data_IF_633306437982
#
_entry.id   IF_633306437982
#
_cell.length_a   1.000
_cell.length_b   1.000
_cell.length_c   1.000
_cell.angle_alpha   90.00
_cell.angle_beta   90.00
_cell.angle_gamma   90.00
#
_symmetry.space_group_name_H-M   'P 1'
#
loop_
_entity.id
_entity.type
_entity.pdbx_description
1 polymer ?
#
# COMPACT_ATOMS: atom_id res chain seq x y z
N UNK A 1 -37.85 -16.13 -18.59
CA UNK A 1 -37.06 -14.60 -18.27
C UNK A 1 -35.67 -15.22 -18.01
N UNK A 2 -34.89 -15.38 -19.10
CA UNK A 2 -33.33 -14.95 -19.37
C UNK A 2 -32.44 -14.42 -19.89
N UNK A 3 -33.03 -13.56 -20.88
CA UNK A 3 -32.42 -13.44 -22.39
C UNK A 3 -32.19 -11.59 -21.99
N UNK A 4 -32.51 -10.70 -21.09
CA UNK A 4 -32.33 -9.34 -20.40
C UNK A 4 -31.36 -9.13 -20.20
N UNK A 5 -30.93 -10.19 -18.86
CA UNK A 5 -29.95 -9.78 -18.34
C UNK A 5 -28.68 -9.98 -18.76
N UNK A 6 -28.44 -10.64 -19.66
CA UNK A 6 -27.07 -11.41 -20.47
C UNK A 6 -26.53 -9.95 -20.79
N UNK A 7 -27.44 -9.20 -21.90
CA UNK A 7 -26.99 -8.12 -22.44
C UNK A 7 -26.45 -6.81 -21.74
N UNK A 8 -27.06 -6.66 -20.47
CA UNK A 8 -26.60 -5.30 -19.59
C UNK A 8 -25.33 -5.82 -19.31
N UNK A 9 -24.56 -7.28 -18.82
CA UNK A 9 -23.59 -7.76 -18.33
C UNK A 9 -22.41 -7.17 -19.55
N UNK A 10 -22.67 -7.90 -20.92
CA UNK A 10 -21.99 -7.70 -21.90
C UNK A 10 -21.63 -6.25 -22.74
N UNK A 11 -22.40 -5.45 -21.96
CA UNK A 11 -22.41 -3.82 -22.21
C UNK A 11 -21.37 -3.46 -21.00
N UNK A 12 -21.27 -3.87 -19.95
CA UNK A 12 -19.88 -3.52 -18.80
C UNK A 12 -18.69 -4.32 -18.98
N UNK A 13 -18.64 -5.42 -19.49
CA UNK A 13 -17.68 -5.97 -19.91
C UNK A 13 -16.69 -5.62 -21.21
N UNK A 14 -18.20 -5.19 -22.62
CA UNK A 14 -17.07 -4.02 -23.09
C UNK A 14 -16.98 -2.84 -22.94
N UNK A 15 -16.08 -2.41 -22.21
CA UNK A 15 -15.35 -1.29 -21.47
C UNK A 15 -14.18 -1.37 -22.82
N UNK A 16 -14.65 -0.20 -23.68
CA UNK A 16 -13.95 -0.01 -24.94
C UNK A 16 -12.07 -0.24 -24.26
N UNK A 17 -11.56 -0.98 -24.69
CA UNK A 17 -9.95 -0.93 -24.43
C UNK A 17 -9.35 0.82 -25.25
N UNK A 18 -10.26 1.04 -25.88
CA UNK A 18 -9.66 2.07 -27.31
C UNK A 18 -9.85 3.46 -27.33
N UNK A 19 -10.58 3.87 -25.56
CA UNK A 19 -10.78 4.91 -25.48
C UNK A 19 -9.74 6.08 -24.84
N UNK A 20 -8.91 5.67 -24.06
CA UNK A 20 -7.67 6.28 -23.38
C UNK A 20 -6.45 6.55 -24.55
N UNK A 21 -6.29 7.65 -23.89
CA UNK A 21 -4.64 8.17 -25.08
C UNK A 21 -3.95 7.05 -24.47
N UNK A 22 -3.16 6.83 -25.25
CA UNK A 22 -1.71 5.94 -25.21
C UNK A 22 -1.00 6.07 -23.73
N UNK A 23 -1.36 7.54 -23.33
CA UNK A 23 -0.51 8.02 -21.91
C UNK A 23 -1.38 7.60 -21.08
N UNK A 24 -2.81 7.51 -20.98
CA UNK A 24 -3.79 7.10 -20.17
C UNK A 24 -3.62 5.99 -19.56
N UNK A 25 -3.66 5.00 -20.47
CA UNK A 25 -3.16 3.24 -20.39
C UNK A 25 -2.07 3.25 -19.76
N UNK A 26 -1.20 4.15 -19.99
CA UNK A 26 0.39 4.11 -19.54
C UNK A 26 0.33 4.36 -18.12
N UNK A 27 -0.99 5.13 -17.60
CA UNK A 27 -1.09 5.63 -16.70
C UNK A 27 -1.78 4.51 -15.44
N UNK A 28 -2.33 4.13 -16.24
CA UNK A 28 -3.51 3.04 -15.62
C UNK A 28 -2.59 1.92 -15.16
N UNK A 29 -1.80 1.22 -16.60
CA UNK A 29 -0.81 -0.09 -16.03
C UNK A 29 -0.51 0.24 -15.03
N UNK A 30 0.51 1.65 -14.95
CA UNK A 30 1.53 2.21 -13.42
C UNK A 30 0.97 2.00 -12.40
N UNK A 31 -0.54 2.08 -12.52
CA UNK A 31 -1.30 2.09 -10.86
C UNK A 31 -1.61 0.87 -10.66
N UNK A 32 -1.82 -0.37 -11.57
CA UNK A 32 -2.06 -1.85 -11.38
C UNK A 32 -1.03 -2.79 -11.16
N UNK A 33 0.48 -2.24 -11.30
CA UNK A 33 1.47 -2.61 -10.59
C UNK A 33 1.27 -3.49 -9.37
N UNK A 34 1.90 -4.55 -9.28
CA UNK A 34 1.97 -4.94 -8.15
C UNK A 34 3.31 -4.97 -7.06
N UNK A 35 2.28 -4.37 -5.52
CA UNK A 35 3.41 -4.36 -4.26
C UNK A 35 3.51 -5.62 -4.01
N UNK A 36 4.68 -5.93 -3.44
CA UNK A 36 4.61 -7.58 -2.87
C UNK A 36 6.01 -7.18 -1.57
N UNK A 37 5.44 -7.60 -0.21
CA UNK A 37 6.20 -7.61 0.89
C UNK A 37 6.14 -8.77 1.85
N UNK A 38 7.47 -9.09 2.20
CA UNK A 38 7.34 -9.63 3.36
C UNK A 38 6.41 -9.42 4.12
N UNK A 39 5.40 -10.79 4.93
CA UNK A 39 4.95 -9.99 6.14
C UNK A 39 5.46 -9.88 6.86
N UNK A 40 6.90 -10.22 7.64
CA UNK A 40 7.64 -9.81 8.49
C UNK A 40 7.74 -8.01 8.17
N UNK A 41 8.06 -7.66 7.07
CA UNK A 41 8.63 -6.25 6.28
C UNK A 41 7.34 -5.92 7.52
N UNK A 42 5.61 -6.09 7.03
CA UNK A 42 4.65 -5.57 7.28
C UNK A 42 4.52 -4.99 8.43
N UNK A 43 4.85 -5.98 9.42
CA UNK A 43 4.76 -6.22 10.87
C UNK A 43 5.93 -5.45 11.71
N UNK A 44 6.69 -5.31 11.24
CA UNK A 44 7.95 -4.92 12.01
C UNK A 44 8.94 -3.40 11.53
N UNK A 45 8.33 -3.48 10.33
CA UNK A 45 8.78 -1.83 9.91
C UNK A 45 7.88 -1.00 10.19
N UNK A 46 8.68 -0.23 11.16
CA UNK A 46 8.06 1.01 12.02
C UNK A 46 8.38 2.21 11.61
N UNK A 47 9.03 2.16 10.37
CA UNK A 47 9.84 3.97 10.12
C UNK A 47 8.85 4.48 10.21
N UNK A 48 9.14 5.87 10.68
CA UNK A 48 8.11 7.50 10.72
C UNK A 48 7.80 7.74 9.57
N UNK A 49 6.80 7.39 9.03
CA UNK A 49 7.16 8.29 7.58
C UNK A 49 5.62 8.80 7.61
N UNK A 50 5.66 9.96 6.84
CA UNK A 50 4.28 10.53 6.43
C UNK A 50 3.72 9.67 5.33
N UNK A 51 1.97 10.01 4.91
CA UNK A 51 1.80 9.34 4.08
C UNK A 51 2.03 9.62 2.36
N UNK A 52 3.01 10.50 2.32
CA UNK A 52 3.81 11.15 1.04
C UNK A 52 5.25 9.96 1.16
N UNK A 53 5.24 9.58 2.11
CA UNK A 53 6.63 8.71 2.00
C UNK A 53 6.43 7.53 2.03
N UNK A 54 5.26 7.39 2.63
CA UNK A 54 4.73 6.02 2.39
C UNK A 54 4.25 5.00 1.19
N UNK A 55 3.32 6.35 0.33
CA UNK A 55 2.89 6.05 -0.86
C UNK A 55 4.02 6.23 -2.24
N UNK A 56 5.15 6.80 -2.31
CA UNK A 56 6.92 6.76 -2.40
C UNK A 56 7.25 5.45 -2.26
N UNK A 57 7.27 4.56 -1.28
CA UNK A 57 7.81 3.39 -0.97
C UNK A 57 6.89 2.64 -1.67
N UNK A 58 5.81 2.77 -1.84
CA UNK A 58 5.02 1.31 -1.98
C UNK A 58 5.15 1.36 -4.21
N UNK A 59 5.20 2.51 -4.39
CA UNK A 59 5.78 2.83 -5.72
C UNK A 59 6.91 2.18 -6.13
N UNK A 60 8.18 2.29 -5.27
CA UNK A 60 8.99 2.02 -5.86
C UNK A 60 9.36 0.46 -5.75
N UNK A 61 8.69 0.01 -4.78
CA UNK A 61 8.83 -1.25 -4.73
C UNK A 61 7.99 -2.37 -5.75
N UNK A 62 6.82 -1.40 -6.01
CA UNK A 62 6.06 -2.10 -7.28
C UNK A 62 6.81 -1.64 -8.68
N UNK A 63 8.02 -0.81 -8.99
CA UNK A 63 8.83 -0.89 -9.24
C UNK A 63 10.15 -2.22 -9.72
N UNK A 64 10.44 -2.46 -8.26
CA UNK A 64 11.25 -3.13 -8.31
C UNK A 64 10.77 -4.50 -8.94
N UNK A 65 9.71 -4.80 -8.43
CA UNK A 65 8.81 -6.11 -8.69
C UNK A 65 8.42 -6.47 -10.47
N UNK A 66 8.49 -5.39 -10.66
CA UNK A 66 8.44 -5.55 -12.78
C UNK A 66 10.16 -5.35 -13.40
N UNK A 67 11.28 -5.61 -12.70
CA UNK A 67 12.81 -5.29 -13.40
C UNK A 67 13.57 -6.60 -13.17
N UNK A 68 12.84 -7.70 -13.12
CA UNK A 68 13.91 -8.95 -12.99
C UNK A 68 14.62 -8.74 -11.78
N UNK A 69 14.39 -8.41 -10.79
CA UNK A 69 14.99 -8.37 -9.71
C UNK A 69 16.33 -7.32 -9.71
N UNK A 70 16.12 -6.65 -10.33
CA UNK A 70 17.02 -5.48 -10.29
C UNK A 70 16.69 -4.18 -8.57
N UNK A 71 17.55 -3.67 -8.19
CA UNK A 71 17.75 -2.26 -7.36
C UNK A 71 17.37 -1.54 -7.51
N UNK A 72 18.03 -1.21 -9.12
CA UNK A 72 18.13 -0.06 -9.75
C UNK A 72 17.10 0.28 -10.74
N UNK A 73 16.40 1.36 -10.77
CA UNK A 73 15.76 1.74 -11.71
C UNK A 73 15.22 3.37 -11.94
N UNK A 74 15.24 3.69 -13.12
CA UNK A 74 14.45 5.03 -13.78
C UNK A 74 13.03 5.17 -13.64
N UNK A 75 12.94 6.51 -13.50
CA UNK A 75 11.30 6.63 -13.76
C UNK A 75 11.29 8.13 -14.27
N UNK A 76 10.19 8.84 -14.53
CA UNK A 76 10.05 10.30 -14.47
C UNK A 76 9.35 10.92 -13.58
N UNK A 77 9.65 11.88 -12.90
CA UNK A 77 8.47 12.74 -11.72
C UNK A 77 7.12 12.76 -12.35
N UNK A 78 6.52 13.03 -13.69
CA UNK A 78 6.04 13.13 -14.52
C UNK A 78 4.88 12.00 -14.29
N UNK A 79 5.77 10.82 -14.62
CA UNK A 79 4.80 9.11 -14.44
C UNK A 79 4.21 9.20 -13.21
N UNK A 80 5.08 9.65 -12.63
CA UNK A 80 4.51 8.96 -10.73
C UNK A 80 3.61 10.32 -10.42
N UNK A 81 3.96 11.40 -10.54
CA UNK A 81 2.59 12.34 -10.35
C UNK A 81 1.24 11.67 -11.21
N UNK A 82 1.57 11.62 -12.11
CA UNK A 82 -0.01 11.13 -12.54
C UNK A 82 -0.15 9.83 -12.60
N UNK A 83 0.63 8.95 -11.57
CA UNK A 83 0.00 7.51 -11.43
C UNK A 83 -0.54 8.13 -9.82
N UNK A 84 0.21 8.84 -9.21
CA UNK A 84 -0.27 8.96 -8.06
C UNK A 84 -1.79 9.93 -7.73
N UNK A 85 -1.99 10.74 -9.03
CA UNK A 85 -2.85 11.54 -8.89
C UNK A 85 -2.16 12.75 -8.68
N UNK A 86 -1.36 12.97 -8.32
CA UNK A 86 -1.04 14.58 -8.49
C UNK A 86 -0.46 15.70 -9.31
N UNK A 87 -0.54 16.83 -8.65
CA UNK A 87 -0.54 17.61 -9.96
C UNK A 87 0.52 17.89 -11.00
N UNK A 88 0.97 17.63 -11.99
CA UNK A 88 2.00 17.41 -12.95
C UNK A 88 2.71 18.12 -13.74
N UNK A 89 2.07 19.10 -13.43
CA UNK A 89 2.48 21.19 -14.07
C UNK A 89 3.32 21.71 -13.68
N UNK A 90 3.52 21.36 -12.11
CA UNK A 90 3.82 22.31 -10.99
C UNK A 90 5.36 21.89 -11.12
N UNK A 91 6.24 23.05 -10.96
CA UNK A 91 7.74 22.01 -10.64
C UNK A 91 7.67 22.55 -9.46
N UNK A 92 7.16 22.86 -8.10
CA UNK A 92 7.40 22.54 -6.93
C UNK A 92 7.43 21.01 -6.98
N UNK A 93 6.71 20.18 -7.28
CA UNK A 93 6.68 18.44 -7.11
C UNK A 93 8.39 18.12 -7.51
N UNK A 94 8.85 18.59 -8.13
CA UNK A 94 10.03 18.15 -8.48
C UNK A 94 10.94 18.28 -7.60
N UNK A 95 11.10 19.75 -6.50
CA UNK A 95 11.46 19.57 -5.24
C UNK A 95 10.84 19.02 -4.14
N UNK A 96 9.38 19.18 -4.03
CA UNK A 96 9.17 18.43 -3.06
C UNK A 96 9.64 16.48 -3.07
N UNK A 97 9.31 15.96 -4.25
CA UNK A 97 9.36 14.33 -4.27
C UNK A 97 10.96 14.37 -4.49
N UNK A 98 12.16 15.32 -4.65
CA UNK A 98 13.26 15.24 -4.04
C UNK A 98 13.56 15.16 -2.47
N UNK A 99 12.56 16.20 -1.69
CA UNK A 99 13.31 16.45 -0.37
C UNK A 99 12.86 15.09 0.65
N UNK A 100 11.43 14.27 -0.31
CA UNK A 100 10.53 13.22 0.34
C UNK A 100 11.65 12.31 0.21
N UNK A 101 12.03 12.01 -0.94
CA UNK A 101 13.10 11.09 -1.41
C UNK A 101 14.63 11.09 -0.16
N UNK A 102 15.18 12.40 -0.50
CA UNK A 102 16.12 12.87 1.24
C UNK A 102 15.79 12.02 2.63
N UNK A 103 14.48 12.70 2.48
CA UNK A 103 14.17 11.82 4.21
C UNK A 103 14.02 10.12 3.96
N UNK A 104 13.25 9.77 3.32
CA UNK A 104 13.30 7.94 3.25
C UNK A 104 14.98 7.66 2.93
N UNK A 105 16.41 8.17 2.31
CA UNK A 105 17.15 7.78 2.46
C UNK A 105 17.78 8.00 3.97
N UNK A 106 17.39 8.69 4.79
CA UNK A 106 17.81 9.00 6.04
C UNK A 106 17.18 7.76 7.16
N UNK A 107 15.71 7.03 6.76
CA UNK A 107 15.24 6.60 7.55
C UNK A 107 15.28 4.98 7.23
N UNK A 108 16.06 4.64 8.78
CA UNK A 108 16.07 3.37 8.62
C UNK A 108 15.67 2.44 9.80
N UNK A 109 15.41 0.95 9.86
CA UNK A 109 14.63 0.09 10.32
C UNK A 109 15.53 -0.93 11.33
N UNK A 110 15.46 -1.25 12.53
CA UNK A 110 16.04 -2.82 13.09
C UNK A 110 14.96 -3.91 12.49
N UNK A 111 15.34 -4.66 12.08
CA UNK A 111 14.40 -6.03 11.56
C UNK A 111 15.00 -7.36 11.79
N UNK A 112 14.48 -7.89 12.61
CA UNK A 112 14.99 -9.46 13.09
C UNK A 112 15.25 -10.25 12.01
N UNK A 113 16.47 -10.71 11.97
CA UNK A 113 16.81 -11.52 10.76
C UNK A 113 16.12 -13.26 11.19
N UNK A 114 16.09 -13.65 9.76
CA UNK A 114 14.47 -14.62 10.27
C UNK A 114 15.71 -15.94 10.25
N UNK A 115 15.17 -16.56 11.24
CA UNK A 115 15.82 -17.41 11.83
C UNK A 115 16.83 -17.65 13.12
N UNK A 116 16.98 -16.26 13.16
CA UNK A 116 18.03 -15.90 14.29
C UNK A 116 17.55 -14.48 15.01
N UNK A 117 16.27 -14.59 15.94
CA UNK A 117 15.88 -14.01 16.53
C UNK A 117 16.28 -13.10 17.62
N UNK A 118 17.56 -13.50 18.14
CA UNK A 118 18.63 -12.75 18.86
C UNK A 118 19.91 -11.43 17.40
N UNK A 119 19.30 -11.94 16.55
CA UNK A 119 20.32 -10.89 15.17
C UNK A 119 19.45 -9.91 14.97
N UNK A 120 19.55 -8.65 14.92
CA UNK A 120 18.89 -7.38 14.03
C UNK A 120 19.72 -6.59 13.28
N UNK A 121 18.92 -6.89 11.73
CA UNK A 121 19.75 -5.96 10.93
C UNK A 121 18.94 -4.81 10.90
N UNK A 122 19.97 -3.48 10.57
CA UNK A 122 19.33 -2.20 10.26
C UNK A 122 19.12 -2.05 9.06
N UNK A 123 17.67 -2.32 8.55
CA UNK A 123 17.11 -1.96 6.76
C UNK A 123 17.25 -0.70 6.49
N UNK A 124 17.43 0.01 5.60
CA UNK A 124 16.88 0.97 4.96
C UNK A 124 15.98 1.02 3.06
N UNK A 125 15.23 1.67 3.55
CA UNK A 125 14.67 1.61 1.68
C UNK A 125 15.44 1.98 0.65
N UNK A 126 16.43 3.10 1.00
CA UNK A 126 16.87 4.15 -0.49
C UNK A 126 18.80 3.82 -0.17
N UNK A 127 19.46 3.22 -0.86
CA UNK A 127 21.03 3.34 -0.84
C UNK A 127 20.95 4.60 -1.68
N UNK A 128 20.59 5.07 -2.95
CA UNK A 128 21.31 6.43 -3.38
C UNK A 128 19.76 6.53 -4.66
N UNK A 129 20.35 7.68 -4.69
CA UNK A 129 19.23 8.49 -5.67
C UNK A 129 19.64 9.28 -6.43
N UNK A 130 19.66 9.92 -7.76
CA UNK A 130 19.86 10.73 -8.43
C UNK A 130 18.59 11.42 -9.25
N UNK A 131 18.62 12.67 -9.14
CA UNK A 131 17.58 13.39 -9.92
C UNK A 131 18.21 14.50 -10.86
N UNK A 132 18.00 13.96 -12.65
CA UNK A 132 18.60 14.97 -13.41
C UNK A 132 17.18 16.03 -13.64
N UNK A 133 17.60 17.12 -13.09
CA UNK A 133 16.28 18.68 -13.40
C UNK A 133 16.60 19.01 -14.59
N UNK A 134 17.39 18.37 -15.43
CA UNK A 134 16.64 19.20 -17.65
C UNK A 134 15.90 18.19 -17.55
N UNK A 135 16.16 16.94 -17.52
CA UNK A 135 15.60 15.73 -17.85
C UNK A 135 13.94 14.80 -16.99
N UNK A 136 13.68 15.38 -16.25
CA UNK A 136 12.90 15.10 -15.16
C UNK A 136 13.13 13.65 -14.58
N UNK A 137 13.97 12.99 -14.50
CA UNK A 137 14.28 11.78 -14.69
C UNK A 137 15.05 11.74 -12.97
N UNK A 138 14.63 10.77 -12.47
CA UNK A 138 14.61 9.90 -11.38
C UNK A 138 15.53 8.71 -11.39
N UNK A 139 16.49 8.31 -10.84
CA UNK A 139 17.28 7.05 -10.65
C UNK A 139 17.83 6.80 -9.33
N UNK A 140 16.66 5.56 -8.91
CA UNK A 140 16.70 5.09 -7.47
C UNK A 140 17.49 4.06 -7.87
N UNK A 141 18.75 3.67 -6.77
CA UNK A 141 18.82 2.43 -5.83
C UNK A 141 18.63 2.16 -4.83
N UNK A 142 17.88 0.84 -4.67
CA UNK A 142 17.26 0.72 -3.66
C UNK A 142 18.39 -0.33 -2.70
N UNK A 143 18.23 -0.62 -1.25
CA UNK A 143 19.57 -1.16 -0.45
C UNK A 143 19.43 -2.68 -0.56
N UNK A 144 20.48 -3.09 -0.56
CA UNK A 144 20.70 -4.44 -1.04
C UNK A 144 20.12 -5.69 0.08
N UNK A 145 19.85 -5.02 1.86
CA UNK A 145 19.50 -5.38 2.91
C UNK A 145 18.15 -5.17 2.79
N UNK A 146 17.37 -4.82 2.11
CA UNK A 146 15.85 -5.03 1.63
C UNK A 146 15.22 -5.91 0.26
N UNK A 147 16.42 -6.38 0.10
CA UNK A 147 16.01 -7.24 -1.35
C UNK A 147 15.31 -8.61 -0.91
N UNK A 148 15.83 -9.27 0.43
CA UNK A 148 15.09 -10.43 0.99
C UNK A 148 13.65 -10.35 1.20
N UNK A 149 13.11 -9.33 1.50
CA UNK A 149 11.78 -8.52 1.77
C UNK A 149 11.12 -8.32 1.11
N UNK A 150 11.43 -7.64 -0.20
CA UNK A 150 10.49 -7.58 -1.41
C UNK A 150 10.76 -8.17 -2.43
N UNK A 151 12.06 -8.90 -2.72
CA UNK A 151 12.29 -9.64 -4.23
C UNK A 151 12.30 -11.00 -4.14
N UNK A 152 13.00 -11.90 -2.90
CA UNK A 152 13.35 -13.00 -3.03
C UNK A 152 12.07 -13.73 -2.31
N UNK A 153 11.10 -13.15 -2.29
CA UNK A 153 9.63 -13.71 -1.50
C UNK A 153 9.44 -15.25 -1.63
N UNK A 154 9.02 -15.34 -2.98
CA UNK A 154 8.96 -16.78 -3.30
C UNK A 154 10.05 -17.63 -3.19
N UNK A 155 11.24 -17.61 -2.92
CA UNK A 155 12.85 -18.11 -2.66
C UNK A 155 12.19 -18.52 -1.28
N UNK A 156 11.95 -17.33 -0.48
CA UNK A 156 12.06 -17.48 1.15
C UNK A 156 10.90 -18.47 1.17
N UNK A 157 9.90 -18.21 0.87
CA UNK A 157 8.55 -19.14 1.00
C UNK A 157 8.96 -20.46 0.70
N UNK A 158 9.30 -20.78 -0.52
CA UNK A 158 9.62 -22.22 -0.60
C UNK A 158 10.77 -22.81 0.07
N UNK A 159 11.77 -21.98 0.49
CA UNK A 159 13.01 -22.25 1.78
C UNK A 159 12.92 -22.41 2.72
N UNK A 160 11.90 -20.97 3.37
CA UNK A 160 11.55 -20.85 4.87
C UNK A 160 10.38 -21.46 5.76
N UNK A 161 9.33 -21.22 4.62
CA UNK A 161 7.83 -20.71 4.53
C UNK A 161 7.62 -19.46 5.25
N UNK A 162 8.09 -19.11 4.93
CA UNK A 162 8.29 -17.14 5.19
C UNK A 162 7.46 -16.65 4.36
N UNK A 163 6.26 -15.95 4.51
CA UNK A 163 5.16 -15.71 4.25
C UNK A 163 4.75 -14.08 3.39
N UNK A 164 4.42 -13.95 2.62
CA UNK A 164 4.69 -12.50 2.03
C UNK A 164 3.09 -11.99 1.41
N UNK A 165 2.81 -10.67 1.16
CA UNK A 165 2.04 -10.12 0.71
C UNK A 165 1.90 -9.40 -0.58
N UNK A 166 1.00 -9.37 -1.16
CA UNK A 166 0.51 -8.76 -2.60
C UNK A 166 -0.66 -8.06 -2.32
N UNK A 167 -0.61 -7.28 -3.80
CA UNK A 167 -1.88 -6.56 -3.57
C UNK A 167 -1.45 -4.87 -4.96
N UNK A 168 -2.38 -4.77 -5.75
CA UNK A 168 -2.39 -3.82 -6.74
C UNK A 168 -1.75 -2.38 -6.01
N UNK A 169 -0.76 -1.72 -6.42
CA UNK A 169 -0.63 -0.29 -6.11
C UNK A 169 -2.16 0.49 -6.32
N UNK A 170 -2.56 0.75 -6.88
CA UNK A 170 -4.15 1.15 -7.40
C UNK A 170 -4.79 1.36 -6.03
N UNK A 171 -5.31 0.29 -4.93
CA UNK A 171 -6.00 0.17 -3.55
C UNK A 171 -5.27 1.31 -2.75
N UNK A 172 -4.00 1.38 -2.55
CA UNK A 172 -3.77 2.36 -1.87
C UNK A 172 -3.12 3.56 -2.21
N UNK A 173 -3.40 3.99 -3.62
CA UNK A 173 -2.84 5.62 -4.01
C UNK A 173 -4.27 6.55 -3.20
N UNK A 174 -5.57 6.02 -3.79
CA UNK A 174 -6.60 6.73 -2.93
C UNK A 174 -6.68 7.29 -1.45
N UNK A 175 -5.74 6.38 -0.81
CA UNK A 175 -6.16 6.55 0.59
C UNK A 175 -5.28 7.75 1.12
N UNK A 176 -6.09 8.51 1.63
CA UNK A 176 -5.33 9.76 2.29
C UNK A 176 -4.83 9.79 3.77
N UNK A 177 -5.21 8.61 4.98
CA UNK A 177 -4.84 8.31 6.06
C UNK A 177 -3.67 7.25 6.31
N UNK A 178 -2.65 7.87 6.38
CA UNK A 178 -1.36 6.30 6.65
C UNK A 178 -1.77 5.43 7.15
N UNK A 179 -2.57 5.64 8.38
CA UNK A 179 -3.06 4.66 9.44
C UNK A 179 -4.35 3.29 8.60
N UNK A 180 -4.45 4.00 7.36
CA UNK A 180 -5.63 3.21 6.44
C UNK A 180 -4.44 2.90 5.43
N UNK A 181 -3.42 2.74 5.18
CA UNK A 181 -2.52 2.50 4.36
C UNK A 181 -1.75 1.08 5.00
N UNK A 182 -1.40 1.27 6.21
CA UNK A 182 -1.01 0.49 7.39
C UNK A 182 -1.60 -0.86 7.43
N UNK A 183 -2.94 -0.13 8.31
CA UNK A 183 -4.08 -0.77 8.33
C UNK A 183 -4.51 -1.95 6.91
N UNK A 184 -4.23 -1.49 5.98
CA UNK A 184 -4.75 -2.11 5.04
C UNK A 184 -3.68 -3.13 4.17
N UNK A 185 -2.63 -3.03 4.89
CA UNK A 185 -1.26 -3.95 4.47
C UNK A 185 -1.56 -5.12 5.61
N UNK A 186 -1.44 -4.67 6.77
CA UNK A 186 -2.00 -5.69 7.86
C UNK A 186 -2.83 -6.58 7.69
N UNK A 187 -4.25 -6.04 7.46
CA UNK A 187 -5.20 -6.89 7.40
C UNK A 187 -5.09 -8.00 6.07
N UNK A 188 -4.70 -7.21 5.24
CA UNK A 188 -4.56 -8.25 3.71
C UNK A 188 -3.46 -9.60 3.76
N UNK A 189 -2.55 -8.99 4.81
CA UNK A 189 -1.53 -10.17 5.26
C UNK A 189 -2.01 -11.13 5.71
N UNK A 190 -2.90 -11.04 6.56
CA UNK A 190 -3.94 -12.36 6.73
C UNK A 190 -5.28 -12.66 6.58
N UNK A 191 -5.57 -11.72 5.40
CA UNK A 191 -6.85 -12.44 4.21
C UNK A 191 -6.19 -13.88 3.78
N UNK A 192 -5.18 -14.07 3.56
CA UNK A 192 -4.97 -15.34 2.80
C UNK A 192 -4.55 -16.15 3.69
N UNK A 193 -4.51 -15.98 5.36
CA UNK A 193 -4.46 -17.04 6.41
C UNK A 193 -5.64 -18.34 6.27
N UNK A 194 -5.51 -19.01 6.54
CA UNK A 194 -6.39 -20.57 6.52
C UNK A 194 -6.85 -20.27 7.73
N UNK A 195 -7.79 -19.13 7.84
CA UNK A 195 -8.68 -19.42 9.28
C UNK A 195 -9.98 -18.79 8.18
N UNK A 196 -11.02 -19.75 8.89
CA UNK A 196 -12.53 -19.17 8.53
C UNK A 196 -13.03 -17.69 8.24
N UNK A 197 -13.47 -17.32 7.48
CA UNK A 197 -13.72 -15.87 7.51
C UNK A 197 -14.71 -15.44 8.70
N UNK A 198 -15.18 -16.54 10.06
CA UNK A 198 -15.94 -16.21 10.59
C UNK A 198 -15.40 -16.55 11.58
N UNK A 199 -13.54 -16.98 12.05
CA UNK A 199 -13.00 -16.63 13.45
C UNK A 199 -12.72 -15.52 13.61
N UNK A 200 -12.18 -14.47 12.43
CA UNK A 200 -11.71 -13.34 12.74
C UNK A 200 -10.40 -13.05 13.29
N UNK A 201 -9.66 -11.90 13.50
CA UNK A 201 -8.36 -11.65 13.86
C UNK A 201 -8.33 -11.08 15.26
N UNK A 202 -7.94 -11.70 15.76
CA UNK A 202 -8.01 -10.70 17.43
C UNK A 202 -6.84 -9.89 17.45
N UNK A 203 -6.63 -8.63 17.77
CA UNK A 203 -5.62 -8.00 18.75
C UNK A 203 -5.64 -6.83 19.68
N UNK A 204 -4.61 -6.75 20.83
CA UNK A 204 -4.71 -6.67 21.13
C UNK A 204 -4.79 -4.57 20.89
N UNK A 205 -5.44 -3.49 21.75
CA UNK A 205 -5.50 -2.26 21.45
C UNK A 205 -4.32 -2.02 21.54
N UNK A 206 -3.39 -2.33 22.68
CA UNK A 206 -2.00 -1.76 22.49
C UNK A 206 -1.04 -2.42 21.77
N UNK A 207 -1.27 -3.17 21.22
CA UNK A 207 0.01 -3.96 20.18
C UNK A 207 -0.76 -3.43 18.40
N UNK A 208 -2.17 -3.14 18.58
CA UNK A 208 -2.11 -2.67 17.32
C UNK A 208 -2.41 -1.08 16.71
N UNK A 209 -2.28 -0.22 18.36
CA UNK A 209 -1.80 1.19 18.59
C UNK A 209 -0.05 1.44 18.17
N UNK A 210 0.36 0.00 18.69
CA UNK A 210 1.98 0.24 18.19
C UNK A 210 2.54 -0.33 16.75
N UNK A 211 1.75 -1.12 16.50
CA UNK A 211 2.12 -1.50 14.59
C UNK A 211 1.34 0.10 13.82
N UNK A 212 0.63 0.60 14.63
CA UNK A 212 0.07 1.85 13.27
C UNK A 212 0.54 2.71 13.61
N UNK A 213 1.70 2.56 14.54
CA UNK A 213 2.23 4.11 15.13
C UNK A 213 1.31 5.17 15.69
N UNK A 214 0.45 4.62 16.25
CA UNK A 214 -0.54 5.64 16.72
C UNK A 214 -0.54 6.70 17.85
N UNK A 215 -0.55 7.85 18.34
CA UNK A 215 0.25 8.47 19.35
C UNK A 215 -1.52 8.04 20.34
N UNK A 216 -2.44 8.01 19.94
CA UNK A 216 -3.99 8.26 20.57
C UNK A 216 -3.51 7.18 21.52
N UNK A 217 -3.35 7.65 23.15
CA UNK A 217 -3.89 7.11 24.17
C UNK A 217 -5.23 5.93 24.43
N UNK A 218 -6.22 7.19 24.34
CA UNK A 218 -7.88 7.23 24.77
C UNK A 218 -7.94 6.29 23.54
N UNK A 219 -8.30 4.80 23.77
CA UNK A 219 -9.21 3.88 22.91
C UNK A 219 -10.36 4.92 21.83
N UNK A 220 -11.28 5.55 22.38
CA UNK A 220 -12.45 6.55 21.97
C UNK A 220 -11.50 7.13 20.73
N UNK A 221 -10.99 7.67 21.01
CA UNK A 221 -10.37 8.41 20.26
C UNK A 221 -9.49 7.74 19.22
N UNK A 222 -8.37 6.70 19.35
CA UNK A 222 -8.06 5.18 18.70
C UNK A 222 -9.27 4.91 17.63
N UNK A 223 -10.23 4.45 18.27
CA UNK A 223 -11.17 3.56 17.34
C UNK A 223 -11.77 4.94 16.36
N UNK A 224 -12.33 6.43 16.64
CA UNK A 224 -12.54 7.31 15.77
C UNK A 224 -11.83 8.03 14.73
N UNK A 225 -10.48 8.36 15.05
CA UNK A 225 -9.65 8.89 14.09
C UNK A 225 -8.69 7.89 13.31
N UNK A 226 -8.52 6.57 14.04
CA UNK A 226 -7.43 5.61 13.25
C UNK A 226 -8.39 4.32 13.04
N UNK A 227 -9.19 3.70 13.50
CA UNK A 227 -9.71 2.42 13.19
C UNK A 227 -10.86 2.41 12.03
N UNK A 228 -11.99 3.39 12.42
CA UNK A 228 -12.87 4.43 11.93
C UNK A 228 -12.79 4.68 10.70
N UNK A 229 -11.58 5.55 10.47
CA UNK A 229 -11.24 6.14 9.39
C UNK A 229 -10.56 5.37 8.57
N UNK A 230 -9.87 4.32 8.96
CA UNK A 230 -8.79 3.48 7.92
C UNK A 230 -10.02 2.72 7.57
N UNK A 231 -10.98 1.84 8.30
CA UNK A 231 -11.97 0.57 7.84
C UNK A 231 -12.61 1.29 6.04
N UNK A 232 -12.96 3.14 6.66
CA UNK A 232 -13.57 3.61 5.53
C UNK A 232 -13.33 3.40 4.29
N UNK A 233 -11.65 4.06 4.04
CA UNK A 233 -11.03 4.03 3.02
C UNK A 233 -10.41 2.47 2.28
N UNK A 234 -10.58 1.46 3.28
CA UNK A 234 -9.95 0.41 2.85
C UNK A 234 -11.39 -0.51 2.37
N UNK A 235 -12.43 0.02 3.08
CA UNK A 235 -13.46 -0.86 2.65
C UNK A 235 -13.80 -0.23 0.74
N UNK A 236 -13.96 1.08 0.85
CA UNK A 236 -14.04 2.25 -0.48
C UNK A 236 -13.06 1.49 -1.07
N UNK A 237 -11.51 1.64 -1.35
CA UNK A 237 -10.62 1.34 -2.00
C UNK A 237 -9.72 0.10 -2.70
N UNK A 238 -9.73 -0.58 -1.74
CA UNK A 238 -9.17 -1.53 -1.51
C UNK A 238 -9.60 -2.68 -1.95
N UNK A 239 -9.13 -4.40 -2.37
CA UNK A 239 -9.45 -5.36 -2.46
C UNK A 239 -10.07 -6.30 -1.46
N UNK A 240 -10.48 -6.21 -0.15
CA UNK A 240 -10.88 -6.85 0.73
C UNK A 240 -12.11 -5.68 1.38
N UNK A 241 -13.13 -6.25 2.28
CA UNK A 241 -13.92 -5.94 2.69
C UNK A 241 -13.82 -5.98 4.23
N UNK A 242 -13.76 -5.31 5.41
CA UNK A 242 -13.67 -5.42 6.65
C UNK A 242 -14.68 -5.53 7.33
N UNK A 243 -14.75 -5.63 8.50
CA UNK A 243 -15.78 -5.52 9.76
C UNK A 243 -15.16 -5.28 11.06
N UNK A 244 -15.65 -4.65 11.80
CA UNK A 244 -14.54 -5.33 13.45
C UNK A 244 -15.69 -5.04 14.32
N UNK A 245 -15.43 -5.56 15.58
CA UNK A 245 -16.15 -5.91 16.72
C UNK A 245 -14.81 -5.55 17.60
N UNK A 246 -15.32 -4.37 18.64
CA UNK A 246 -14.74 -3.89 19.91
C UNK A 246 -14.85 -5.02 21.33
N UNK A 247 -13.88 -5.70 21.61
CA UNK A 247 -13.81 -7.02 22.20
C UNK A 247 -13.45 -6.20 23.75
N UNK A 248 -14.08 -6.14 25.28
CA UNK A 248 -13.88 -5.81 26.68
C UNK A 248 -13.35 -7.01 27.43
N UNK A 249 -12.48 -6.73 28.35
CA UNK A 249 -12.09 -7.45 29.04
C UNK A 249 -12.32 -6.38 30.42
N UNK A 250 -13.14 -7.18 31.05
CA UNK A 250 -13.46 -6.17 32.44
C UNK A 250 -14.14 -4.82 32.40
N UNK A 251 -13.60 -3.77 32.89
CA UNK A 251 -14.68 -2.95 32.12
C UNK A 251 -14.15 -1.90 31.27
N UNK A 252 -13.12 -1.96 30.48
CA UNK A 252 -12.45 -1.20 29.49
C UNK A 252 -12.71 -2.09 28.51
N UNK A 253 -12.11 -1.72 27.10
CA UNK A 253 -12.21 -2.47 25.80
C UNK A 253 -10.96 -3.03 25.65
N UNK A 254 -9.93 -4.04 25.14
CA UNK A 254 -8.93 -4.55 25.30
C UNK A 254 -8.40 -4.69 24.13
N UNK A 255 -9.76 -5.56 23.13
CA UNK A 255 -9.30 -6.42 22.18
C UNK A 255 -9.83 -5.39 21.04
N UNK A 256 -9.75 -6.07 19.67
CA UNK A 256 -10.31 -5.69 18.33
C UNK A 256 -10.39 -6.92 17.77
N UNK A 257 -11.97 -7.43 17.16
CA UNK A 257 -11.82 -8.67 16.14
C UNK A 257 -11.75 -7.89 15.19
N UNK A 258 -11.33 -8.39 14.20
CA UNK A 258 -11.62 -7.92 12.49
C UNK A 258 -11.81 -9.11 12.18
N UNK A 259 -12.91 -8.93 11.26
CA UNK A 259 -13.68 -10.17 9.88
C UNK A 259 -13.24 -9.44 8.95
N UNK A 260 -12.24 -10.23 7.75
CA UNK A 260 -11.97 -9.97 6.57
C UNK A 260 -11.96 -10.83 5.30
N UNK A 261 -12.84 -10.42 4.36
CA UNK A 261 -13.49 -10.71 3.21
C UNK A 261 -12.94 -10.47 2.12
N UNK A 262 -12.16 -11.15 1.51
CA UNK A 262 -11.78 -10.70 -0.11
C UNK A 262 -13.37 -10.61 -0.63
N UNK A 263 -13.13 -9.60 -1.44
CA UNK A 263 -14.19 -8.90 -2.64
C UNK A 263 -14.32 -9.65 -3.84
N UNK A 264 -15.45 -9.98 -4.21
CA UNK A 264 -15.96 -10.62 -5.54
C UNK A 264 -15.37 -10.09 -6.64
N UNK A 265 -15.39 -10.69 -7.74
CA UNK A 265 -14.63 -10.11 -8.92
C UNK A 265 -15.66 -9.12 -9.48
N UNK A 266 -17.30 -8.71 -9.20
CA UNK A 266 -17.65 -7.92 -9.65
C UNK A 266 -17.54 -6.53 -8.76
N UNK A 267 -17.28 -6.68 -7.56
CA UNK A 267 -17.03 -5.51 -6.63
C UNK A 267 -15.56 -4.97 -6.83
N UNK A 268 -14.65 -5.67 -7.50
CA UNK A 268 -12.90 -5.65 -7.67
C UNK A 268 -13.19 -4.60 -8.72
N UNK A 269 -14.25 -5.08 -10.25
CA UNK A 269 -13.94 -3.81 -10.93
C UNK A 269 -14.30 -2.70 -10.77
N UNK A 270 -15.85 -2.74 -10.10
CA UNK A 270 -16.31 -1.47 -9.60
C UNK A 270 -15.05 -0.45 -7.96
N UNK A 271 -14.33 -1.10 -7.54
CA UNK A 271 -13.74 -0.35 -6.93
C UNK A 271 -12.46 0.04 -8.09
N UNK A 272 -12.07 -0.55 -9.05
CA UNK A 272 -10.42 -0.31 -9.97
C UNK A 272 -11.09 0.90 -10.50
N UNK A 273 -12.27 0.98 -11.25
CA UNK A 273 -12.55 1.77 -12.11
C UNK A 273 -13.19 3.10 -11.43
N UNK A 274 -13.40 2.83 -9.98
CA UNK A 274 -13.80 4.06 -8.93
C UNK A 274 -12.33 4.96 -8.73
N UNK A 275 -11.03 4.02 -8.27
CA UNK A 275 -10.43 4.30 -7.95
C UNK A 275 -9.31 4.82 -9.41
N UNK A 276 -9.70 4.43 -10.13
CA UNK A 276 -9.27 5.57 -11.56
C UNK A 276 -9.43 6.46 -11.48
N UNK A 277 -10.92 6.59 -11.66
CA UNK A 277 -11.55 8.31 -11.73
C UNK A 277 -11.45 8.71 -10.07
N UNK A 278 -11.07 8.72 -9.34
CA UNK A 278 -10.84 9.26 -8.14
C UNK A 278 -9.21 9.92 -8.59
N UNK A 279 -8.72 8.69 -8.97
CA UNK A 279 -7.29 9.75 -9.20
C UNK A 279 -6.62 10.18 -10.31
N UNK A 280 -8.03 10.58 -11.46
CA UNK A 280 -7.58 11.16 -12.31
C UNK A 280 -8.86 12.54 -12.20
N UNK A 281 -9.48 12.70 -11.22
CA UNK A 281 -9.94 13.82 -10.68
C UNK A 281 -9.23 14.64 -10.14
N UNK A 282 -8.30 14.12 -9.09
CA UNK A 282 -7.36 14.45 -8.24
C UNK A 282 -6.51 15.52 -9.09
N UNK A 283 -6.08 17.10 -8.42
CA UNK A 283 -4.68 17.41 -8.99
C UNK A 283 -4.62 17.88 -7.51
N UNK A 284 -4.14 16.85 -6.37
CA UNK A 284 -3.45 17.08 -5.36
C UNK A 284 -1.91 17.37 -5.20
N UNK A 285 -1.75 17.94 -4.49
CA UNK A 285 -0.77 18.25 -4.08
C UNK A 285 0.30 17.43 -2.95
N UNK A 286 1.41 17.10 -2.63
CA UNK A 286 2.41 16.70 -1.30
C UNK A 286 1.50 17.04 -0.34
N UNK A 287 1.06 18.60 -0.47
CA UNK A 287 0.74 19.22 1.36
C UNK A 287 -0.98 18.86 1.65
N UNK A 288 -1.60 17.91 0.67
CA UNK A 288 -2.73 17.46 0.81
C UNK A 288 -3.08 16.18 1.59
N UNK A 289 -1.67 15.55 2.19
CA UNK A 289 -1.53 14.13 2.80
C UNK A 289 -1.25 14.89 4.56
N UNK A 290 -0.82 16.08 4.83
CA UNK A 290 -0.48 16.77 5.77
C UNK A 290 -1.85 16.55 6.86
#
# INVERSE_FOLDING_TARGET
MSKANDKRLDSYLAMPSDLGSRAENKVRSEREKIVQKSNELIRKFKAEMNTPQFKITLYLISKAYTLDNELEYTFNIKDFCQCCGLDDDNGNNYRRLKREIRKLSNKSEWVEVWGDPDTEVLVRLVSKAWFNARSGKVRIRLDEDIKPYILELRKNWEQKGELYTQFALLYTLPMKSLYSIRLYELLKSWANATLSENDGHWWSIEQLQALLGSEYVRYQDFRRYVIETALKEINKYSDISVQYEPVKEGRGYKYINFYIRNKTEHELISVKANNHHTLDGLQMSFDDYE
#
